data_IF_698218878453
#
_entry.id   IF_698218878453
#
_cell.length_a   1.000
_cell.length_b   1.000
_cell.length_c   1.000
_cell.angle_alpha   90.00
_cell.angle_beta   90.00
_cell.angle_gamma   90.00
#
_symmetry.space_group_name_H-M   'P 1'
#
loop_
_entity.id
_entity.type
_entity.pdbx_description
1 polymer ?
#
# COMPACT_ATOMS: atom_id res chain seq x y z
N UNK A 1 -2.84 -16.38 10.79
CA UNK A 1 -3.03 -16.11 9.01
C UNK A 1 -3.45 -15.25 8.35
N UNK A 2 -2.39 -14.30 7.44
CA UNK A 2 -2.54 -13.38 6.76
C UNK A 2 -4.23 -13.48 5.91
N UNK A 3 -4.24 -12.37 6.10
CA UNK A 3 -5.82 -12.13 4.98
C UNK A 3 -5.25 -12.35 3.88
N UNK A 4 -6.32 -12.96 3.00
CA UNK A 4 -5.48 -13.42 1.49
C UNK A 4 -5.68 -11.94 0.42
N UNK A 5 -6.23 -10.64 0.88
CA UNK A 5 -6.45 -9.94 0.18
C UNK A 5 -4.95 -8.98 0.56
N UNK A 6 -4.65 -8.83 1.72
CA UNK A 6 -2.92 -8.42 1.75
C UNK A 6 -2.24 -8.92 0.78
N UNK A 7 -2.47 -10.30 0.50
CA UNK A 7 -1.27 -10.72 -0.06
C UNK A 7 -1.54 -10.62 -1.91
N UNK A 8 -2.77 -10.72 -2.06
CA UNK A 8 -3.62 -10.05 -3.68
C UNK A 8 -2.85 -8.48 -3.70
N UNK A 9 -2.72 -7.74 -2.51
CA UNK A 9 -2.48 -6.35 -2.93
C UNK A 9 -0.62 -6.49 -3.16
N UNK A 10 0.06 -7.77 -2.19
CA UNK A 10 1.33 -7.09 -2.45
C UNK A 10 1.93 -7.84 -3.81
N UNK A 11 1.59 -8.80 -4.26
CA UNK A 11 1.56 -9.14 -5.52
C UNK A 11 1.29 -8.56 -6.98
N UNK A 12 -0.17 -7.47 -6.50
CA UNK A 12 -0.13 -6.41 -7.09
C UNK A 12 0.99 -5.60 -7.48
N UNK A 13 1.36 -4.90 -6.31
CA UNK A 13 2.53 -4.31 -6.33
C UNK A 13 3.74 -5.13 -7.06
N UNK A 14 3.89 -5.99 -6.69
CA UNK A 14 5.86 -6.85 -7.07
C UNK A 14 4.94 -6.89 -8.26
N UNK A 15 4.22 -6.62 -9.01
CA UNK A 15 4.15 -6.99 -10.61
C UNK A 15 4.22 -5.58 -11.41
N UNK A 16 3.82 -4.63 -10.66
CA UNK A 16 3.78 -3.73 -11.17
C UNK A 16 5.61 -3.23 -10.99
N UNK A 17 6.23 -3.43 -10.02
CA UNK A 17 7.42 -2.95 -9.69
C UNK A 17 8.49 -3.95 -10.68
N UNK A 18 8.18 -5.50 -10.70
CA UNK A 18 8.82 -6.14 -12.32
C UNK A 18 8.54 -5.95 -13.85
N UNK A 19 7.65 -5.12 -13.73
CA UNK A 19 7.10 -4.48 -15.27
C UNK A 19 8.63 -3.17 -15.43
N UNK A 20 8.63 -3.52 -16.61
CA UNK A 20 9.87 -1.97 -17.05
C UNK A 20 8.68 -1.10 -17.87
N UNK A 21 7.40 -1.37 -18.19
CA UNK A 21 7.18 -0.82 -18.46
C UNK A 21 6.07 0.41 -17.61
N UNK A 22 6.11 0.44 -16.51
CA UNK A 22 6.17 0.78 -15.70
C UNK A 22 7.15 2.00 -14.82
N UNK A 23 6.88 3.33 -14.35
CA UNK A 23 7.53 4.16 -13.87
C UNK A 23 6.95 4.57 -13.25
N UNK A 24 7.24 6.20 -12.73
CA UNK A 24 6.84 6.63 -11.45
C UNK A 24 6.38 8.12 -12.00
N UNK A 25 4.86 8.42 -11.54
CA UNK A 25 4.26 9.48 -11.95
C UNK A 25 3.28 10.37 -11.00
N UNK A 26 3.37 11.49 -10.63
CA UNK A 26 2.80 12.20 -9.63
C UNK A 26 1.73 13.04 -9.85
N UNK A 27 1.43 13.42 -11.52
CA UNK A 27 0.57 14.13 -12.53
C UNK A 27 -0.60 13.10 -12.58
N UNK A 28 -0.46 11.96 -13.09
CA UNK A 28 -1.14 10.60 -13.47
C UNK A 28 -0.91 9.54 -13.05
N UNK A 29 -1.00 9.90 -11.44
CA UNK A 29 0.03 8.62 -10.30
C UNK A 29 -1.70 7.72 -10.20
N UNK A 30 -2.32 7.26 -10.59
CA UNK A 30 -3.93 6.49 -10.14
C UNK A 30 -3.58 5.68 -11.37
N UNK A 31 -2.67 5.38 -12.33
CA UNK A 31 -2.26 4.09 -13.11
C UNK A 31 -2.92 5.02 -14.42
N UNK A 32 -3.97 5.96 -14.67
CA UNK A 32 -4.29 6.74 -15.28
C UNK A 32 -3.32 6.48 -17.11
N UNK A 33 -2.43 6.36 -17.06
CA UNK A 33 -1.24 6.02 -18.11
C UNK A 33 -0.45 4.97 -17.40
N UNK A 34 -0.56 3.99 -16.84
CA UNK A 34 0.19 2.83 -16.62
C UNK A 34 1.16 3.36 -15.22
N UNK A 35 1.71 4.58 -14.72
CA UNK A 35 2.10 4.75 -13.75
C UNK A 35 1.49 5.30 -12.43
N UNK A 36 2.45 5.18 -11.08
CA UNK A 36 2.08 5.26 -10.05
C UNK A 36 2.96 5.95 -9.37
N UNK A 37 2.89 6.99 -7.90
CA UNK A 37 2.93 7.16 -6.48
C UNK A 37 3.43 6.30 -5.84
N UNK A 38 4.55 6.06 -5.14
CA UNK A 38 4.03 5.57 -3.50
C UNK A 38 3.42 5.12 -3.25
N UNK A 39 2.23 6.71 -2.96
CA UNK A 39 0.87 6.51 -2.25
C UNK A 39 -0.36 5.67 -2.73
N UNK A 40 -0.17 6.40 -4.25
CA UNK A 40 -1.29 6.23 -5.02
C UNK A 40 -1.04 4.49 -5.36
N UNK A 41 0.37 3.67 -5.46
CA UNK A 41 0.08 2.73 -5.58
C UNK A 41 -0.66 1.51 -4.75
N UNK A 42 -0.01 1.91 -3.44
CA UNK A 42 -0.53 1.38 -2.48
C UNK A 42 -1.57 1.49 -2.21
N UNK A 43 -2.25 2.72 -1.93
CA UNK A 43 -3.62 2.75 -2.07
C UNK A 43 -4.93 1.78 -3.31
N UNK A 44 -4.06 2.03 -4.69
CA UNK A 44 -5.05 1.32 -5.90
C UNK A 44 -4.41 -0.27 -5.31
N UNK A 45 -3.61 -1.15 -5.22
CA UNK A 45 -3.26 -2.08 -4.42
C UNK A 45 -4.06 -2.94 -3.44
N UNK A 46 -4.39 -2.14 -2.73
CA UNK A 46 -5.06 -2.72 -1.32
C UNK A 46 -7.05 -2.61 -1.66
N UNK A 47 -6.85 -1.31 -2.52
CA UNK A 47 -8.43 -1.23 -3.09
C UNK A 47 -9.23 -2.18 -4.00
N UNK A 48 -7.73 -2.69 -4.68
CA UNK A 48 -8.17 -3.75 -5.89
C UNK A 48 -7.88 -5.08 -4.79
N UNK A 49 -7.73 -4.94 -3.69
CA UNK A 49 -7.87 -6.44 -3.46
C UNK A 49 -9.55 -6.72 -2.25
N UNK A 50 -9.85 -5.31 -1.91
CA UNK A 50 -11.20 -4.98 -1.63
C UNK A 50 -11.11 -4.46 -0.28
N UNK A 51 -10.04 -3.67 -0.17
CA UNK A 51 -10.30 -3.17 1.17
C UNK A 51 -10.79 -1.79 0.96
N UNK A 52 -11.40 -1.25 0.06
CA UNK A 52 -12.00 -0.01 -0.05
C UNK A 52 -11.44 1.02 0.48
N UNK A 53 -10.00 1.36 0.15
CA UNK A 53 -9.17 2.35 0.95
C UNK A 53 -9.77 4.01 0.41
N UNK A 54 -9.71 4.02 -0.73
CA UNK A 54 -10.42 5.11 -1.34
C UNK A 54 -11.67 5.59 -0.87
N UNK A 55 -12.35 4.48 -0.69
CA UNK A 55 -13.87 4.95 -0.23
C UNK A 55 -13.99 5.61 1.49
N UNK A 56 -12.55 4.80 2.24
CA UNK A 56 -12.53 5.38 3.79
C UNK A 56 -11.60 6.37 3.50
N UNK A 57 -11.19 7.29 2.65
CA UNK A 57 -10.86 8.60 2.49
C UNK A 57 -9.28 8.79 2.21
N UNK A 58 -8.57 7.41 1.90
CA UNK A 58 -7.14 7.29 1.08
C UNK A 58 -6.98 8.16 0.26
N UNK A 59 -6.51 9.48 0.03
CA UNK A 59 -5.93 9.68 -1.23
C UNK A 59 -4.57 10.06 -1.59
N UNK A 60 -3.22 10.34 -0.09
CA UNK A 60 -1.63 10.23 -0.28
C UNK A 60 -1.46 10.04 1.16
N UNK A 61 -0.15 9.72 1.30
CA UNK A 61 0.57 9.07 2.67
C UNK A 61 -0.10 9.65 3.34
N UNK A 62 -0.40 11.04 3.81
CA UNK A 62 -0.95 11.59 4.99
C UNK A 62 -2.10 11.14 5.79
N UNK A 63 -2.97 10.99 4.87
CA UNK A 63 -4.41 10.42 5.23
C UNK A 63 -4.38 8.16 5.30
N UNK A 64 -3.81 8.19 4.52
CA UNK A 64 -3.74 6.78 4.69
C UNK A 64 -3.93 6.10 5.54
N UNK A 65 -3.04 6.56 7.11
CA UNK A 65 -2.91 6.30 8.15
C UNK A 65 -3.92 5.79 8.66
N UNK A 66 -5.19 6.83 8.81
CA UNK A 66 -6.60 6.47 8.84
C UNK A 66 -7.60 5.80 8.08
N UNK A 67 -7.66 5.57 6.99
CA UNK A 67 -8.44 4.33 5.88
C UNK A 67 -8.01 3.18 6.42
N UNK A 68 -6.30 3.09 6.57
CA UNK A 68 -6.29 1.62 6.89
C UNK A 68 -6.25 1.31 8.17
N UNK A 69 -6.41 2.36 9.10
CA UNK A 69 -7.22 1.75 10.55
C UNK A 69 -8.61 1.11 10.38
N UNK A 70 -9.58 2.35 9.43
CA UNK A 70 -10.99 2.10 9.37
C UNK A 70 -10.90 0.61 8.35
N UNK A 71 -10.26 0.22 7.53
CA UNK A 71 -9.92 -0.56 7.39
C UNK A 71 -9.72 -2.65 7.99
N UNK A 72 -9.27 -1.81 9.18
CA UNK A 72 -9.26 -3.23 10.28
C UNK A 72 -7.44 -3.24 10.52
N UNK A 73 -6.94 -2.64 9.91
CA UNK A 73 -5.06 -2.55 9.83
C UNK A 73 -4.88 -2.24 11.33
N UNK A 74 -3.64 -2.31 12.20
CA UNK A 74 -3.29 -1.94 13.56
C UNK A 74 -1.95 -1.42 13.45
N UNK A 75 -1.87 -0.30 14.10
CA UNK A 75 -0.28 -0.31 14.48
C UNK A 75 0.60 -1.16 15.32
N UNK A 76 1.59 -1.76 14.19
CA UNK A 76 2.61 -2.73 14.79
C UNK A 76 3.87 -2.11 15.27
N UNK A 77 4.02 -0.69 15.03
CA UNK A 77 5.69 -0.67 15.29
C UNK A 77 6.06 -0.53 16.51
N UNK A 78 5.96 -0.81 17.66
CA UNK A 78 6.36 -1.53 19.05
C UNK A 78 6.63 -3.43 19.10
N UNK A 79 6.56 -3.60 17.72
CA UNK A 79 6.97 -4.97 17.63
C UNK A 79 8.61 -5.28 16.46
N UNK A 80 8.80 -3.36 15.98
CA UNK A 80 9.62 -3.42 14.53
C UNK A 80 10.77 -2.76 15.41
N UNK A 81 12.27 -3.52 14.81
CA UNK A 81 13.39 -2.72 14.96
C UNK A 81 13.15 -1.73 13.54
N UNK A 82 13.01 -0.07 14.04
CA UNK A 82 12.95 0.69 12.73
C UNK A 82 14.26 0.97 11.81
N UNK A 83 15.22 0.43 12.74
CA UNK A 83 16.34 0.69 12.25
C UNK A 83 17.30 0.14 11.55
N UNK A 84 16.49 -1.59 11.69
CA UNK A 84 17.52 -3.05 11.03
C UNK A 84 15.99 -3.59 10.05
N UNK A 85 14.38 -2.87 10.16
CA UNK A 85 13.29 -4.00 9.88
C UNK A 85 13.16 -5.48 9.92
N UNK A 86 13.86 -5.58 11.24
CA UNK A 86 14.12 -6.63 12.39
C UNK A 86 12.42 -6.98 12.29
N UNK A 87 11.38 -7.51 12.04
CA UNK A 87 10.49 -7.96 12.91
C UNK A 87 9.31 -7.54 11.83
N UNK A 88 9.88 -7.23 10.69
CA UNK A 88 8.52 -6.82 9.90
C UNK A 88 8.32 -7.78 9.23
N UNK A 89 6.97 -8.21 8.46
CA UNK A 89 5.78 -9.01 8.49
C UNK A 89 5.41 -8.56 6.54
N UNK A 90 5.57 -9.29 6.08
CA UNK A 90 4.86 -9.28 4.72
C UNK A 90 3.69 -8.67 4.29
N UNK A 91 3.13 -7.89 3.72
CA UNK A 91 1.91 -7.00 4.22
C UNK A 91 2.33 -6.29 5.23
N UNK A 92 2.74 -5.29 5.47
CA UNK A 92 3.28 -4.06 6.45
C UNK A 92 3.28 -3.27 5.57
N UNK A 93 2.74 -2.06 5.89
CA UNK A 93 3.06 -0.90 4.94
C UNK A 93 3.67 -0.03 6.34
N UNK A 94 4.48 0.80 5.60
CA UNK A 94 5.38 1.83 5.90
C UNK A 94 4.91 3.15 5.47
N UNK A 95 4.52 3.66 6.43
CA UNK A 95 4.17 5.65 6.95
C UNK A 95 5.11 6.34 7.82
N UNK A 96 5.10 7.52 7.23
CA UNK A 96 6.06 8.54 7.88
C UNK A 96 5.18 9.27 8.77
#
# INVERSE_FOLDING_TARGET
>A
MIDERVEKAVQFMEKIAKDNDHGYDQMYRWGEKGDYDCSSLTITAFDNAGFALKDLGATYTGNMSQALRRAGFKNVIHKINTRTGGGLQRGDILLN
#
